data_IF_242344463610
#
_entry.id   IF_242344463610
#
_cell.length_a   1.000
_cell.length_b   1.000
_cell.length_c   1.000
_cell.angle_alpha   90.00
_cell.angle_beta   90.00
_cell.angle_gamma   90.00
#
_symmetry.space_group_name_H-M   'P 1'
#
loop_
_entity.id
_entity.type
_entity.pdbx_description
1 polymer ?
#
# COMPACT_ATOMS: atom_id res chain seq x y z
N UNK A 1 -28.15 -37.74 13.96
CA UNK A 1 -27.32 -37.96 14.99
C UNK A 1 -26.53 -36.62 14.12
N UNK A 2 -26.65 -36.04 15.09
CA UNK A 2 -25.61 -34.63 15.79
C UNK A 2 -24.75 -34.83 16.96
N UNK A 3 -23.33 -34.52 16.01
CA UNK A 3 -22.33 -34.59 17.15
C UNK A 3 -21.55 -33.12 16.88
N UNK A 4 -21.47 -32.59 17.69
CA UNK A 4 -21.16 -31.12 17.81
C UNK A 4 -19.48 -31.74 18.83
N UNK A 5 -18.45 -30.93 18.09
CA UNK A 5 -17.16 -30.62 18.99
C UNK A 5 -16.67 -29.21 19.00
N UNK A 6 -16.91 -29.36 20.08
CA UNK A 6 -16.27 -27.99 21.15
C UNK A 6 -15.00 -26.96 20.83
N UNK A 7 -15.42 -25.64 20.52
CA UNK A 7 -13.77 -24.92 20.83
C UNK A 7 -13.22 -25.07 22.56
N UNK A 8 -12.36 -25.95 22.42
CA UNK A 8 -11.14 -25.17 23.72
C UNK A 8 -10.14 -23.67 23.41
N UNK A 9 -10.47 -22.75 24.29
CA UNK A 9 -9.60 -21.75 24.85
C UNK A 9 -8.33 -21.87 25.27
N UNK A 10 -7.35 -21.14 24.88
CA UNK A 10 -6.41 -21.75 25.66
C UNK A 10 -5.43 -19.86 25.75
N UNK A 11 -5.38 -18.92 26.53
CA UNK A 11 -4.97 -18.10 26.69
C UNK A 11 -3.82 -18.16 27.33
N UNK A 12 -2.55 -17.98 27.19
CA UNK A 12 -1.06 -16.87 28.03
C UNK A 12 -0.52 -16.06 27.19
N UNK A 13 -1.24 -14.47 27.57
CA UNK A 13 -0.19 -13.70 26.76
C UNK A 13 0.85 -12.88 28.16
N UNK A 14 1.43 -13.25 27.96
CA UNK A 14 2.68 -13.02 29.00
C UNK A 14 2.81 -11.23 28.52
N UNK A 15 2.78 -10.65 29.57
CA UNK A 15 3.25 -8.94 29.61
C UNK A 15 4.66 -8.89 30.03
N UNK A 16 5.37 -8.50 29.11
CA UNK A 16 6.31 -7.58 29.93
C UNK A 16 7.01 -6.59 30.10
N UNK A 17 6.00 -5.75 30.64
CA UNK A 17 6.10 -4.13 30.98
C UNK A 17 8.17 -3.78 31.01
N UNK A 18 8.04 -3.21 29.62
CA UNK A 18 9.86 -2.45 29.90
C UNK A 18 9.75 -1.34 29.07
N UNK A 19 8.97 -0.09 30.51
CA UNK A 19 9.60 1.39 29.56
C UNK A 19 11.09 1.76 29.16
N UNK A 20 11.21 1.74 28.00
CA UNK A 20 12.75 3.05 27.65
C UNK A 20 12.07 3.68 26.44
N UNK A 21 11.92 5.04 27.19
CA UNK A 21 11.73 5.98 26.00
C UNK A 21 13.35 6.95 25.94
N UNK A 22 12.89 7.08 24.47
CA UNK A 22 13.76 8.46 23.88
C UNK A 22 15.04 7.63 24.40
N UNK A 23 15.92 7.90 23.20
CA UNK A 23 17.77 7.51 22.87
C UNK A 23 18.15 8.65 22.93
N UNK A 24 18.57 9.29 24.03
CA UNK A 24 19.17 10.97 23.81
C UNK A 24 19.47 11.17 25.64
N UNK A 25 20.93 11.06 25.46
CA UNK A 25 21.83 12.20 26.50
C UNK A 25 21.98 11.85 28.21
N UNK A 26 23.05 11.49 28.46
CA UNK A 26 23.59 11.42 29.74
C UNK A 26 25.11 10.56 30.27
N UNK A 27 25.61 11.12 30.50
CA UNK A 27 27.28 10.68 30.29
C UNK A 27 26.96 9.90 32.23
N UNK A 28 28.56 9.42 32.14
CA UNK A 28 29.60 9.01 33.19
C UNK A 28 29.07 8.06 34.17
N UNK A 29 30.44 7.09 34.28
CA UNK A 29 30.56 6.13 35.46
C UNK A 29 31.40 4.78 34.62
N UNK A 30 32.49 5.05 34.99
CA UNK A 30 33.76 3.74 34.23
C UNK A 30 33.95 2.92 34.97
N UNK A 31 34.34 1.40 34.70
CA UNK A 31 34.92 0.12 35.30
C UNK A 31 35.36 -0.46 34.16
N UNK A 32 36.69 -1.78 34.23
CA UNK A 32 37.56 -1.82 33.12
C UNK A 32 36.92 -2.75 32.43
N UNK A 33 37.62 -2.77 31.06
CA UNK A 33 37.03 -3.48 29.82
C UNK A 33 37.81 -4.50 29.63
N UNK A 34 37.25 -5.65 29.55
CA UNK A 34 37.82 -6.85 29.08
C UNK A 34 37.08 -7.44 27.62
N UNK A 35 37.41 -7.24 26.55
CA UNK A 35 36.77 -8.34 25.59
C UNK A 35 36.27 -7.36 24.60
N UNK A 36 36.65 -5.98 23.81
CA UNK A 36 36.08 -5.53 22.53
C UNK A 36 35.97 -6.85 21.80
N UNK A 37 34.98 -6.70 21.22
CA UNK A 37 34.72 -7.69 19.77
C UNK A 37 35.28 -6.48 18.55
N UNK A 38 36.52 -7.39 18.07
CA UNK A 38 36.63 -6.55 17.16
C UNK A 38 35.65 -5.68 16.14
N UNK A 39 35.88 -4.04 15.92
CA UNK A 39 34.68 -3.86 14.87
C UNK A 39 34.57 -4.95 13.24
N UNK A 40 33.76 -5.05 13.24
CA UNK A 40 33.09 -6.10 12.16
C UNK A 40 34.08 -5.15 10.94
N UNK A 41 35.07 -5.77 10.53
CA UNK A 41 36.18 -5.20 9.15
C UNK A 41 35.26 -4.65 8.40
N UNK A 42 34.91 -3.40 7.65
CA UNK A 42 34.58 -2.59 6.69
C UNK A 42 34.53 -3.59 5.52
N UNK A 43 33.74 -4.36 5.53
CA UNK A 43 33.87 -5.15 4.70
C UNK A 43 32.74 -4.32 3.73
N UNK A 44 33.25 -3.31 2.91
CA UNK A 44 31.96 -2.45 1.56
C UNK A 44 31.60 -3.83 0.33
N UNK A 45 30.38 -4.04 1.07
CA UNK A 45 30.03 -5.17 0.48
C UNK A 45 29.39 -4.53 -1.28
N UNK A 46 30.86 -4.02 -2.24
CA UNK A 46 30.53 -4.03 -3.36
C UNK A 46 29.53 -4.16 -4.25
N UNK A 47 28.04 -3.90 -4.93
CA UNK A 47 27.42 -4.15 -5.39
C UNK A 47 27.83 -4.42 -6.75
N UNK A 48 28.04 -5.13 -7.69
CA UNK A 48 28.51 -5.16 -9.56
C UNK A 48 27.64 -4.74 -10.16
N UNK A 49 26.06 -4.29 -9.71
CA UNK A 49 25.06 -3.54 -10.49
C UNK A 49 25.10 -2.69 -9.88
N UNK A 50 25.33 -0.94 -10.47
CA UNK A 50 24.75 0.26 -9.66
C UNK A 50 23.19 0.27 -10.10
N UNK A 51 22.64 0.41 -8.70
CA UNK A 51 21.31 1.58 -9.17
C UNK A 51 21.11 2.99 -9.41
N UNK A 52 20.13 3.43 -10.47
CA UNK A 52 19.85 5.13 -10.82
C UNK A 52 20.21 5.74 -9.14
N UNK A 53 20.46 6.96 -9.35
CA UNK A 53 20.17 7.82 -8.25
C UNK A 53 19.26 8.11 -7.67
N UNK A 54 18.76 7.63 -6.56
CA UNK A 54 17.65 8.19 -5.43
C UNK A 54 16.99 6.35 -5.26
N UNK A 55 17.66 5.88 -6.15
CA UNK A 55 17.08 3.91 -5.97
C UNK A 55 17.95 2.69 -5.22
N UNK A 56 17.16 2.04 -4.56
CA UNK A 56 18.12 0.93 -3.84
C UNK A 56 17.78 -0.77 -4.60
N UNK A 57 18.54 -1.29 -4.24
CA UNK A 57 18.53 -2.90 -4.61
C UNK A 57 17.23 -3.49 -4.10
N UNK A 58 16.69 -4.26 -4.96
CA UNK A 58 16.04 -5.50 -4.38
C UNK A 58 16.40 -6.20 -3.18
N UNK A 59 15.34 -6.38 -2.27
CA UNK A 59 15.88 -7.59 -1.30
C UNK A 59 16.73 -8.45 -1.73
N UNK A 60 16.28 -9.10 -2.43
CA UNK A 60 16.61 -10.29 -3.18
C UNK A 60 17.75 -10.54 -4.02
N UNK A 61 18.48 -9.13 -4.24
CA UNK A 61 19.70 -8.76 -5.16
C UNK A 61 20.97 -8.48 -4.11
N UNK A 62 21.57 -9.83 -4.34
CA UNK A 62 22.87 -9.43 -3.41
C UNK A 62 24.03 -9.44 -4.04
N UNK A 63 24.82 -8.46 -3.35
CA UNK A 63 26.09 -7.57 -4.01
C UNK A 63 26.69 -8.54 -5.36
N UNK A 64 27.06 -9.80 -5.34
CA UNK A 64 27.78 -11.13 -5.99
C UNK A 64 26.75 -11.14 -7.52
N UNK A 65 26.00 -10.66 -7.43
CA UNK A 65 24.89 -10.37 -8.53
C UNK A 65 25.56 -9.77 -10.25
N UNK A 66 25.87 -10.67 -10.94
CA UNK A 66 26.06 -9.76 -12.32
C UNK A 66 24.51 -9.21 -13.17
N UNK A 67 25.29 -8.60 -14.15
CA UNK A 67 24.51 -7.88 -15.07
C UNK A 67 23.60 -8.56 -15.48
N UNK A 68 24.11 -9.67 -15.99
CA UNK A 68 23.13 -10.67 -16.82
C UNK A 68 22.06 -11.84 -15.82
N UNK A 69 22.67 -12.11 -14.77
CA UNK A 69 21.66 -12.42 -13.44
C UNK A 69 20.79 -11.13 -12.94
N UNK A 70 21.19 -10.46 -12.76
CA UNK A 70 20.43 -8.80 -12.42
C UNK A 70 19.14 -8.29 -13.74
N UNK A 71 19.47 -8.73 -14.91
CA UNK A 71 18.55 -8.58 -16.06
C UNK A 71 17.79 -9.92 -16.33
N UNK A 72 17.83 -11.16 -15.42
CA UNK A 72 16.73 -12.40 -15.37
C UNK A 72 16.12 -11.90 -14.38
N UNK A 73 16.82 -11.32 -12.82
CA UNK A 73 15.76 -10.82 -12.03
C UNK A 73 14.62 -10.00 -12.43
N UNK A 74 15.21 -8.95 -13.15
CA UNK A 74 14.00 -7.96 -13.12
C UNK A 74 13.31 -8.17 -14.68
N UNK A 75 13.31 -9.27 -15.23
CA UNK A 75 12.25 -9.78 -16.22
C UNK A 75 11.41 -10.85 -15.50
N UNK A 76 12.02 -11.22 -14.81
CA UNK A 76 11.16 -12.41 -13.74
C UNK A 76 10.40 -12.11 -12.68
N UNK A 77 9.99 -10.41 -12.28
CA UNK A 77 10.29 -10.00 -10.88
C UNK A 77 8.41 -10.20 -11.03
N UNK A 78 7.82 -10.75 -9.73
CA UNK A 78 6.39 -10.72 -9.57
C UNK A 78 5.99 -9.91 -8.46
N UNK A 79 5.29 -9.36 -8.66
CA UNK A 79 4.88 -8.94 -7.39
C UNK A 79 3.00 -8.65 -7.31
N UNK A 80 2.86 -9.33 -6.57
CA UNK A 80 1.42 -9.94 -6.14
C UNK A 80 0.33 -9.04 -5.79
N UNK A 81 0.93 -7.82 -4.66
CA UNK A 81 -0.13 -6.87 -4.36
C UNK A 81 0.96 -5.65 -3.95
N UNK A 82 0.80 -4.39 -4.19
CA UNK A 82 1.34 -3.24 -3.61
C UNK A 82 0.92 -2.49 -2.59
N UNK A 83 1.24 -1.44 -2.42
CA UNK A 83 0.80 -0.51 -1.15
C UNK A 83 -0.66 0.28 -1.54
N UNK A 84 -1.14 0.22 -0.81
CA UNK A 84 -2.61 0.95 -0.89
C UNK A 84 -3.98 0.17 -1.38
N UNK A 85 -3.33 -1.00 -1.62
CA UNK A 85 -4.89 -2.08 -2.53
C UNK A 85 -5.50 -2.74 -1.76
N UNK A 86 -6.54 -2.60 -1.59
CA UNK A 86 -8.16 -2.60 -1.17
C UNK A 86 -7.44 -4.75 -0.77
N UNK A 87 -7.59 -5.32 0.21
CA UNK A 87 -7.88 -6.27 0.54
C UNK A 87 -8.95 -6.97 1.23
N UNK A 88 -9.40 -8.00 1.21
CA UNK A 88 -10.61 -8.12 2.31
C UNK A 88 -11.50 -9.08 1.13
N UNK A 89 -13.04 -9.78 1.76
CA UNK A 89 -13.51 -10.57 1.24
C UNK A 89 -15.13 -9.86 1.14
N UNK A 90 -15.02 -8.36 1.76
CA UNK A 90 -16.55 -7.47 1.47
C UNK A 90 -16.99 -7.45 3.14
N UNK A 91 -16.27 -8.30 3.79
CA UNK A 91 -16.36 -8.86 5.42
C UNK A 91 -15.78 -7.30 6.21
N UNK A 92 -16.07 -6.23 7.41
CA UNK A 92 -15.88 -5.70 7.97
C UNK A 92 -13.72 -6.18 8.37
N UNK A 93 -14.16 -7.58 9.01
CA UNK A 93 -13.33 -8.60 9.69
C UNK A 93 -12.36 -8.61 8.89
N UNK A 94 -12.06 -8.78 7.45
CA UNK A 94 -11.31 -9.20 6.68
C UNK A 94 -10.29 -7.69 5.96
N UNK A 95 -11.30 -6.44 6.06
CA UNK A 95 -10.92 -5.35 5.20
C UNK A 95 -9.67 -4.87 5.75
N UNK A 96 -8.53 -4.58 4.59
CA UNK A 96 -7.86 -3.60 4.90
C UNK A 96 -7.23 -2.93 3.72
N UNK A 97 -6.16 -1.89 3.97
CA UNK A 97 -5.55 -1.63 3.05
C UNK A 97 -4.03 -2.02 2.88
N UNK A 98 -3.25 -3.05 1.93
CA UNK A 98 -2.43 -3.35 2.30
C UNK A 98 -1.10 -2.40 2.58
N UNK A 99 -0.38 -2.61 3.18
CA UNK A 99 0.90 -1.27 4.11
C UNK A 99 2.05 -2.20 3.03
N UNK A 100 2.12 -2.67 2.38
CA UNK A 100 3.74 -3.09 2.06
C UNK A 100 3.54 -3.64 0.55
N UNK A 101 4.83 -4.13 0.02
CA UNK A 101 4.80 -4.84 -1.39
C UNK A 101 5.16 -6.17 -1.21
N UNK A 102 4.34 -6.78 -2.01
CA UNK A 102 4.42 -8.42 -1.86
C UNK A 102 4.92 -9.09 -3.03
N UNK A 103 6.38 -9.36 -2.81
CA UNK A 103 7.24 -10.07 -3.66
C UNK A 103 6.72 -11.50 -3.82
N UNK A 104 6.47 -12.30 -4.85
CA UNK A 104 6.23 -13.77 -5.03
C UNK A 104 8.37 -14.61 -5.28
N UNK A 105 8.48 -15.00 -4.03
CA UNK A 105 9.96 -15.54 -3.90
C UNK A 105 9.37 -16.91 -3.56
N UNK A 106 10.16 -17.80 -4.19
CA UNK A 106 10.49 -19.38 -3.28
C UNK A 106 10.81 -19.24 -1.63
N UNK A 107 10.58 -19.98 -0.83
CA UNK A 107 10.75 -20.53 0.32
C UNK A 107 12.47 -20.56 0.02
N UNK A 108 12.91 -19.91 1.11
CA UNK A 108 14.86 -19.72 1.37
C UNK A 108 15.48 -19.03 -0.14
N UNK A 109 14.35 -18.25 -0.82
CA UNK A 109 15.35 -17.30 -1.01
C UNK A 109 15.85 -15.95 -0.07
N UNK A 110 17.73 -16.19 -0.54
CA UNK A 110 18.26 -14.99 0.22
C UNK A 110 17.93 -13.60 0.15
N UNK A 111 17.96 -13.28 1.06
CA UNK A 111 17.37 -11.77 1.76
C UNK A 111 18.42 -11.34 2.35
N UNK A 112 18.35 -9.44 1.61
CA UNK A 112 19.53 -8.51 1.88
C UNK A 112 19.34 -7.38 2.42
N UNK A 113 20.07 -6.95 2.92
CA UNK A 113 19.83 -5.49 3.76
C UNK A 113 19.92 -4.23 2.66
N UNK A 114 18.63 -3.82 2.30
CA UNK A 114 18.37 -2.59 1.77
C UNK A 114 18.77 -1.50 2.00
N UNK A 115 20.01 -1.42 3.19
CA UNK A 115 20.60 -0.09 3.15
C UNK A 115 21.36 -0.73 4.70
N UNK A 116 22.22 0.48 4.89
CA UNK A 116 22.96 0.63 5.83
C UNK A 116 22.47 0.77 7.08
N UNK A 117 22.53 0.13 8.29
CA UNK A 117 21.31 -0.04 9.45
C UNK A 117 21.56 -0.82 10.62
N UNK A 118 21.16 0.12 11.52
CA UNK A 118 20.55 -1.22 12.72
C UNK A 118 19.02 -2.12 12.49
N UNK A 119 19.53 -3.19 13.31
CA UNK A 119 18.13 -4.47 13.54
C UNK A 119 17.66 -3.25 14.76
N UNK A 120 16.29 -3.64 14.55
CA UNK A 120 15.17 -2.52 15.78
C UNK A 120 14.28 -3.38 16.18
N UNK A 121 13.81 -4.49 15.28
CA UNK A 121 13.05 -5.26 15.93
C UNK A 121 13.15 -6.72 15.02
N UNK A 122 12.73 -7.81 16.07
CA UNK A 122 12.84 -9.49 15.08
C UNK A 122 11.79 -9.83 16.38
N UNK A 123 10.06 -10.39 15.68
CA UNK A 123 9.33 -11.05 16.39
C UNK A 123 8.75 -11.75 15.13
N UNK A 124 7.72 -12.93 15.96
CA UNK A 124 6.80 -13.87 14.96
C UNK A 124 5.65 -12.61 14.77
N UNK A 125 5.38 -13.38 13.32
CA UNK A 125 4.91 -12.55 12.67
C UNK A 125 3.64 -13.11 11.60
N UNK A 126 2.45 -13.58 11.97
CA UNK A 126 1.53 -14.66 11.24
C UNK A 126 2.20 -15.52 10.67
N UNK A 127 2.33 -16.06 9.04
CA UNK A 127 2.85 -17.11 8.87
C UNK A 127 4.40 -17.26 8.54
N UNK A 128 5.45 -16.51 9.19
CA UNK A 128 6.60 -16.46 9.43
C UNK A 128 7.25 -15.47 11.04
N UNK A 129 8.81 -15.03 10.36
CA UNK A 129 8.89 -13.69 11.45
C UNK A 129 8.66 -12.60 10.96
N UNK A 130 8.72 -11.66 11.27
CA UNK A 130 9.68 -10.14 11.11
C UNK A 130 10.88 -9.91 11.61
N UNK A 131 11.49 -9.22 10.29
CA UNK A 131 12.40 -8.79 10.92
C UNK A 131 12.75 -7.31 10.58
N UNK A 132 13.00 -6.17 11.27
CA UNK A 132 13.01 -4.99 10.77
C UNK A 132 14.54 -3.92 11.30
N UNK A 133 14.94 -3.41 10.09
CA UNK A 133 16.20 -2.80 9.94
C UNK A 133 15.89 -1.38 9.91
N UNK A 134 16.45 -0.80 11.18
CA UNK A 134 16.62 0.89 10.68
C UNK A 134 17.61 1.36 9.75
N UNK A 135 17.35 2.26 8.79
CA UNK A 135 18.06 2.72 8.18
C UNK A 135 19.42 3.75 8.69
N UNK A 136 20.14 4.07 8.51
CA UNK A 136 21.22 5.00 8.78
C UNK A 136 21.17 6.35 8.41
N UNK A 137 19.87 6.74 7.06
CA UNK A 137 19.71 7.95 6.57
C UNK A 137 18.79 8.91 7.38
N UNK A 138 18.90 8.40 8.74
CA UNK A 138 18.46 9.64 9.55
C UNK A 138 17.00 10.16 9.93
N UNK A 139 16.06 9.64 9.22
CA UNK A 139 14.56 9.77 9.50
C UNK A 139 13.72 8.90 10.05
N UNK A 140 14.00 8.05 10.72
CA UNK A 140 13.78 6.83 11.30
C UNK A 140 13.11 5.61 10.86
N UNK A 141 13.27 5.65 9.38
CA UNK A 141 12.85 5.07 8.65
C UNK A 141 13.41 3.60 8.52
N UNK A 142 13.04 2.47 8.20
CA UNK A 142 12.91 1.16 8.07
C UNK A 142 12.34 0.73 7.24
N UNK A 143 13.54 -0.69 7.35
CA UNK A 143 12.63 -1.66 6.35
C UNK A 143 12.28 -2.89 6.88
N UNK A 144 11.29 -3.21 7.02
CA UNK A 144 10.51 -4.09 7.44
C UNK A 144 10.48 -5.77 6.58
N UNK A 145 10.98 -6.45 6.81
CA UNK A 145 10.83 -8.04 6.56
C UNK A 145 9.97 -9.03 6.47
N UNK A 146 9.13 -9.38 5.87
CA UNK A 146 7.72 -10.24 7.19
C UNK A 146 7.81 -11.85 6.38
N UNK A 147 7.77 -12.48 7.01
CA UNK A 147 7.62 -13.63 6.16
C UNK A 147 8.83 -14.30 5.84
N UNK A 148 9.76 -13.98 6.97
CA UNK A 148 11.26 -14.49 7.24
C UNK A 148 11.58 -15.59 8.10
N UNK A 149 12.37 -16.45 7.33
CA UNK A 149 13.22 -17.42 8.72
C UNK A 149 14.64 -17.31 8.17
N UNK A 150 15.26 -18.60 9.07
CA UNK A 150 16.84 -18.75 9.40
C UNK A 150 17.48 -17.18 9.56
N UNK A 151 16.75 -16.28 10.37
CA UNK A 151 17.39 -15.31 10.50
C UNK A 151 18.87 -15.24 11.36
N UNK A 152 19.75 -13.99 10.64
CA UNK A 152 21.09 -15.02 10.64
C UNK A 152 21.12 -13.22 11.50
N UNK A 153 20.98 -12.52 11.98
CA UNK A 153 20.93 -11.34 12.87
C UNK A 153 20.17 -11.64 13.56
N UNK A 154 20.64 -10.55 15.15
CA UNK A 154 19.79 -10.65 16.29
C UNK A 154 19.42 -8.58 16.63
N UNK A 155 18.52 -8.25 17.48
CA UNK A 155 18.25 -7.30 17.85
C UNK A 155 19.37 -6.49 18.19
N UNK A 156 19.93 -5.13 17.93
CA UNK A 156 20.52 -4.32 17.91
C UNK A 156 21.68 -4.15 17.24
N UNK A 157 21.98 -5.90 16.14
CA UNK A 157 23.29 -5.51 14.83
C UNK A 157 23.06 -4.52 14.39
N UNK A 158 24.53 -4.23 14.09
CA UNK A 158 24.62 -3.39 12.81
C UNK A 158 24.52 -4.19 11.61
N UNK A 159 24.24 -3.59 10.46
CA UNK A 159 24.04 -3.70 9.34
C UNK A 159 24.32 -3.51 8.25
N UNK A 160 24.77 -3.74 6.85
CA UNK A 160 25.49 -3.41 5.57
C UNK A 160 24.65 -3.48 4.56
N UNK A 161 24.71 -2.88 3.95
CA UNK A 161 23.85 -2.95 2.63
C UNK A 161 24.23 -3.85 1.91
N UNK A 162 23.33 -4.07 1.40
CA UNK A 162 23.76 -6.09 0.62
C UNK A 162 24.39 -7.17 1.75
N UNK A 163 24.47 -6.86 2.89
CA UNK A 163 24.20 -8.10 3.94
C UNK A 163 23.41 -9.02 4.05
N UNK A 164 23.39 -10.62 3.94
CA UNK A 164 22.52 -11.59 3.81
C UNK A 164 22.05 -11.28 5.66
N UNK A 165 20.82 -11.09 5.60
CA UNK A 165 19.60 -10.92 6.72
C UNK A 165 18.92 -12.41 7.40
N UNK A 166 18.16 -13.04 5.92
CA UNK A 166 17.49 -13.93 5.95
C UNK A 166 17.05 -14.60 5.12
N UNK A 167 15.92 -15.73 4.50
CA UNK A 167 15.56 -16.29 3.56
C UNK A 167 13.88 -16.27 3.85
N UNK A 168 13.60 -15.68 2.63
CA UNK A 168 11.98 -15.93 2.28
C UNK A 168 11.34 -17.63 3.25
N UNK A 169 10.45 -17.17 4.18
CA UNK A 169 9.60 -18.37 4.70
C UNK A 169 8.01 -18.27 4.93
N UNK A 170 7.49 -18.57 4.21
CA UNK A 170 6.33 -18.64 4.37
C UNK A 170 5.51 -19.93 4.07
N UNK A 171 4.74 -20.35 5.39
CA UNK A 171 4.11 -21.32 5.99
C UNK A 171 3.18 -22.04 4.58
N UNK A 172 2.16 -21.25 4.43
CA UNK A 172 0.87 -21.56 3.86
C UNK A 172 0.53 -20.92 2.84
N UNK A 173 0.55 -20.81 1.75
CA UNK A 173 -0.45 -20.20 0.63
C UNK A 173 0.85 -19.81 -1.01
N UNK A 174 0.82 -18.82 -1.01
CA UNK A 174 1.54 -18.64 -2.35
C UNK A 174 2.82 -17.92 -1.59
N UNK A 175 4.35 -17.95 -1.69
CA UNK A 175 5.54 -17.86 -1.02
C UNK A 175 5.85 -16.58 -1.21
N UNK A 176 5.92 -15.63 -0.26
CA UNK A 176 6.21 -14.01 -1.00
C UNK A 176 6.82 -13.65 0.23
N UNK A 177 7.99 -12.59 0.08
CA UNK A 177 8.36 -12.04 1.34
C UNK A 177 7.12 -10.27 1.11
N UNK A 178 7.03 -9.72 2.02
CA UNK A 178 6.11 -8.93 2.68
C UNK A 178 6.78 -7.87 3.04
N UNK A 179 6.86 -7.26 2.37
CA UNK A 179 8.44 -5.88 2.46
C UNK A 179 7.80 -4.41 2.88
N UNK A 180 7.80 -3.68 3.45
CA UNK A 180 7.26 -2.66 4.26
C UNK A 180 8.67 -1.59 4.14
N UNK A 181 8.59 -0.11 3.78
CA UNK A 181 8.84 0.86 4.29
C UNK A 181 8.16 1.91 5.19
N UNK A 182 8.24 1.42 6.37
CA UNK A 182 7.78 2.30 7.95
C UNK A 182 8.48 2.62 8.76
N UNK A 183 8.05 3.54 9.69
CA UNK A 183 8.48 3.73 10.86
C UNK A 183 7.83 3.80 12.06
N UNK A 184 8.63 3.49 13.06
CA UNK A 184 7.87 3.18 14.33
C UNK A 184 7.08 4.58 14.62
N UNK A 185 5.59 4.49 15.43
CA UNK A 185 4.88 5.64 16.03
C UNK A 185 6.13 5.76 17.15
N UNK A 186 6.37 7.24 17.66
CA UNK A 186 6.98 7.08 19.09
C UNK A 186 6.34 7.13 19.93
N UNK A 187 7.12 6.29 20.55
CA UNK A 187 6.37 5.82 22.28
C UNK A 187 5.76 4.64 22.12
N UNK A 188 5.51 4.24 20.95
CA UNK A 188 4.54 2.56 20.89
C UNK A 188 5.43 1.75 19.88
N UNK A 189 5.64 0.57 20.20
CA UNK A 189 6.68 -0.45 19.34
C UNK A 189 6.05 -1.23 18.47
N UNK A 190 6.92 -1.51 17.76
CA UNK A 190 6.82 -1.93 16.12
C UNK A 190 5.71 -2.98 15.82
N UNK A 191 5.49 -3.44 16.98
CA UNK A 191 4.05 -4.29 17.50
C UNK A 191 3.34 -4.21 17.76
N UNK A 192 2.76 -2.76 17.73
CA UNK A 192 1.76 -2.03 18.06
C UNK A 192 0.98 -1.01 16.92
N UNK A 193 2.03 -0.13 16.91
CA UNK A 193 1.78 0.62 15.75
C UNK A 193 3.17 1.03 15.12
N UNK A 194 2.63 1.36 13.51
CA UNK A 194 3.84 2.06 12.62
C UNK A 194 3.32 2.80 11.53
N UNK A 195 3.71 3.49 10.94
CA UNK A 195 3.23 4.04 9.77
C UNK A 195 3.85 3.48 8.45
N UNK A 196 3.48 2.99 7.86
CA UNK A 196 3.92 2.79 6.75
C UNK A 196 3.70 3.20 5.15
N UNK A 197 4.46 3.28 4.59
CA UNK A 197 4.40 3.97 2.89
C UNK A 197 4.84 3.39 1.96
N UNK A 198 4.36 3.63 0.77
CA UNK A 198 4.74 3.20 -0.38
C UNK A 198 6.68 2.99 -0.36
N UNK A 199 6.89 1.83 -0.51
CA UNK A 199 7.96 1.10 -1.10
C UNK A 199 8.19 1.30 -2.51
N UNK A 200 7.71 1.78 -3.55
CA UNK A 200 7.95 1.22 -5.09
C UNK A 200 8.85 2.61 -5.60
N UNK A 201 8.61 3.82 -4.95
CA UNK A 201 9.54 4.86 -5.42
C UNK A 201 10.70 4.43 -5.20
N UNK A 202 11.32 3.81 -4.37
CA UNK A 202 12.57 4.02 -3.72
C UNK A 202 13.34 2.58 -5.24
N UNK A 203 11.97 2.15 -5.76
CA UNK A 203 12.64 0.80 -6.52
C UNK A 203 12.79 0.87 -7.87
N UNK A 204 13.23 0.50 -8.75
CA UNK A 204 13.43 -0.06 -10.26
C UNK A 204 12.45 -0.91 -10.37
N UNK A 205 11.43 -0.48 -11.04
CA UNK A 205 10.27 -1.02 -11.74
C UNK A 205 10.96 -0.80 -13.31
N UNK A 206 10.00 -2.31 -14.55
CA UNK A 206 10.16 -1.96 -15.72
C UNK A 206 8.66 -2.43 -16.08
N UNK A 207 8.10 -0.95 -16.01
CA UNK A 207 6.86 -0.99 -17.06
C UNK A 207 6.79 -0.51 -18.38
N UNK A 208 6.36 -0.79 -18.94
CA UNK A 208 5.56 -0.50 -20.50
C UNK A 208 4.27 0.01 -20.81
N UNK A 209 3.33 -0.53 -20.00
CA UNK A 209 2.08 -0.47 -20.30
C UNK A 209 1.29 0.69 -18.83
N UNK A 210 0.48 1.44 -19.45
CA UNK A 210 0.28 2.46 -18.31
C UNK A 210 -1.09 1.68 -18.03
N UNK A 211 -1.75 2.26 -16.61
CA UNK A 211 -2.60 1.83 -15.99
C UNK A 211 -3.99 1.37 -16.91
N UNK A 212 -4.92 0.62 -16.73
CA UNK A 212 -6.34 0.47 -17.15
C UNK A 212 -7.12 1.30 -16.23
N UNK A 213 -8.16 2.05 -17.01
CA UNK A 213 -9.21 2.83 -16.38
C UNK A 213 -10.01 2.02 -17.31
N UNK A 214 -10.81 1.44 -16.51
CA UNK A 214 -12.01 0.07 -16.87
C UNK A 214 -13.00 1.41 -17.01
N UNK A 215 -13.88 1.53 -18.37
CA UNK A 215 -14.52 2.42 -18.75
C UNK A 215 -16.04 1.26 -18.81
N UNK A 216 -17.46 1.84 -18.39
CA UNK A 216 -17.71 3.13 -18.15
C UNK A 216 -17.00 3.87 -16.61
N UNK A 217 -17.58 4.75 -16.18
CA UNK A 217 -17.50 5.12 -14.57
C UNK A 217 -18.51 4.90 -14.15
N UNK A 218 -19.09 4.58 -12.96
CA UNK A 218 -19.88 4.04 -12.42
C UNK A 218 -20.35 6.00 -11.16
N UNK A 219 -21.98 6.02 -10.94
CA UNK A 219 -22.02 7.10 -10.76
C UNK A 219 -23.29 6.28 -9.68
N UNK A 220 -22.76 6.80 -8.04
CA UNK A 220 -23.80 6.08 -7.45
C UNK A 220 -24.27 7.33 -6.20
N UNK A 221 -25.33 7.00 -5.91
CA UNK A 221 -26.00 7.84 -4.47
C UNK A 221 -24.85 7.82 -3.36
N UNK A 222 -24.37 8.49 -3.16
CA UNK A 222 -23.46 8.79 -1.95
C UNK A 222 -24.04 7.98 -0.75
N UNK A 223 -22.75 6.97 -0.37
CA UNK A 223 -23.08 6.45 0.60
C UNK A 223 -23.87 5.08 0.74
N UNK A 224 -24.70 4.90 -0.21
CA UNK A 224 -25.41 3.49 -0.59
C UNK A 224 -24.64 2.82 -2.02
N UNK A 225 -25.64 1.97 -2.28
CA UNK A 225 -24.86 1.21 -3.39
C UNK A 225 -25.84 1.43 -4.37
N UNK A 226 -26.72 2.15 -4.79
CA UNK A 226 -27.86 2.84 -5.90
C UNK A 226 -27.00 3.66 -7.03
N UNK A 227 -27.08 2.62 -8.05
CA UNK A 227 -26.64 2.92 -8.97
C UNK A 227 -27.48 4.05 -9.59
N UNK A 228 -26.94 5.54 -9.88
CA UNK A 228 -27.54 6.48 -10.19
C UNK A 228 -27.04 6.52 -11.75
N UNK A 229 -25.91 6.15 -12.33
CA UNK A 229 -25.77 6.05 -13.91
C UNK A 229 -24.61 5.01 -14.32
N UNK A 230 -23.98 5.22 -15.62
CA UNK A 230 -23.05 4.61 -16.08
C UNK A 230 -22.78 4.78 -17.23
N UNK A 231 -21.46 5.66 -17.18
CA UNK A 231 -20.81 5.56 -18.67
C UNK A 231 -21.37 7.18 -19.13
N UNK A 232 -20.72 8.01 -19.99
CA UNK A 232 -21.43 8.99 -21.11
C UNK A 232 -22.87 8.82 -20.97
N UNK A 233 -23.59 9.96 -20.95
CA UNK A 233 -24.78 10.42 -21.31
C UNK A 233 -26.01 9.86 -19.67
N UNK A 234 -25.44 9.49 -18.97
CA UNK A 234 -26.03 9.41 -17.51
C UNK A 234 -26.50 10.52 -16.89
N UNK A 235 -27.74 10.05 -16.51
CA UNK A 235 -28.38 11.95 -15.41
C UNK A 235 -28.14 11.42 -13.88
N UNK A 236 -28.04 12.14 -13.37
CA UNK A 236 -27.59 12.23 -11.88
C UNK A 236 -28.45 13.43 -11.60
N UNK A 237 -28.66 13.42 -9.38
CA UNK A 237 -28.80 14.03 -8.91
C UNK A 237 -28.74 13.53 -7.49
N UNK A 238 -28.27 15.01 -6.66
CA UNK A 238 -28.19 14.99 -5.58
C UNK A 238 -26.47 14.62 -4.89
N UNK A 239 -26.63 13.93 -4.22
CA UNK A 239 -25.41 13.53 -3.40
C UNK A 239 -24.74 12.39 -4.38
N UNK A 240 -23.30 12.40 -5.03
CA UNK A 240 -23.03 11.52 -6.09
C UNK A 240 -21.52 11.22 -5.30
N UNK A 241 -21.42 9.70 -5.70
CA UNK A 241 -20.10 8.79 -5.43
C UNK A 241 -19.76 8.56 -6.98
N UNK A 242 -18.41 9.03 -7.28
CA UNK A 242 -17.82 8.97 -8.74
C UNK A 242 -17.05 7.40 -8.36
N UNK A 243 -16.85 6.61 -9.35
CA UNK A 243 -16.39 5.37 -8.89
C UNK A 243 -15.87 4.78 -10.24
N UNK A 244 -14.20 4.83 -9.86
CA UNK A 244 -13.79 4.43 -11.10
C UNK A 244 -12.76 2.63 -10.37
N UNK A 245 -13.35 1.85 -11.99
CA UNK A 245 -12.67 0.49 -11.52
C UNK A 245 -11.37 0.89 -12.40
N UNK A 246 -9.92 0.47 -11.67
CA UNK A 246 -8.61 0.58 -11.96
C UNK A 246 -7.63 -0.65 -12.15
N UNK A 247 -6.97 -0.83 -12.82
CA UNK A 247 -5.92 -1.69 -12.50
C UNK A 247 -4.54 -1.20 -13.39
N UNK A 248 -3.10 -1.98 -12.28
CA UNK A 248 -2.10 -1.58 -12.58
C UNK A 248 -1.76 -2.79 -13.56
N UNK A 249 -0.92 -2.85 -14.62
CA UNK A 249 -0.94 -4.25 -15.69
C UNK A 249 0.90 -3.81 -15.84
N UNK A 250 1.99 -4.00 -14.82
CA UNK A 250 2.92 -4.42 -15.57
C UNK A 250 3.61 -4.96 -15.95
N UNK A 251 4.55 -5.13 -16.24
CA UNK A 251 6.09 -6.64 -16.69
C UNK A 251 5.90 -7.25 -15.13
N UNK A 252 5.75 -6.60 -14.27
CA UNK A 252 6.24 -7.29 -12.62
C UNK A 252 4.50 -7.50 -12.28
N UNK A 253 3.58 -7.13 -12.50
CA UNK A 253 2.35 -7.73 -12.41
C UNK A 253 1.75 -9.28 -12.51
N UNK A 254 3.01 -10.27 -13.23
CA UNK A 254 2.15 -10.66 -14.21
C UNK A 254 1.96 -11.99 -13.23
N UNK A 255 1.03 -12.60 -13.15
CA UNK A 255 1.45 -13.98 -12.92
C UNK A 255 2.41 -15.13 -13.70
N UNK A 256 3.29 -15.68 -13.00
CA UNK A 256 3.67 -16.78 -13.52
C UNK A 256 2.64 -17.79 -14.24
N UNK A 257 3.43 -18.56 -15.58
CA UNK A 257 2.41 -19.37 -16.55
C UNK A 257 1.68 -20.09 -15.01
N UNK A 258 0.33 -20.50 -15.12
CA UNK A 258 -0.05 -21.51 -14.23
C UNK A 258 -0.82 -20.86 -12.95
N UNK A 259 -0.50 -20.01 -12.36
CA UNK A 259 -0.78 -19.07 -11.22
C UNK A 259 -2.06 -18.19 -11.19
N UNK A 260 -3.35 -17.94 -10.64
CA UNK A 260 -4.22 -17.22 -10.74
C UNK A 260 -3.69 -16.18 -11.13
N UNK A 261 -4.24 -15.20 -11.94
CA UNK A 261 -3.93 -13.67 -12.11
C UNK A 261 -4.31 -12.84 -11.12
N UNK A 262 -3.68 -12.40 -10.30
CA UNK A 262 -4.42 -11.07 -9.24
C UNK A 262 -4.17 -10.00 -10.06
N UNK A 263 -3.74 -9.70 -11.10
CA UNK A 263 -3.42 -8.26 -11.63
C UNK A 263 -3.94 -7.08 -11.25
N UNK A 264 -4.13 -6.83 -9.89
CA UNK A 264 -4.60 -6.12 -9.58
C UNK A 264 -3.54 -4.03 -8.77
N UNK A 265 -2.49 -4.05 -9.16
CA UNK A 265 -1.41 -3.15 -8.61
C UNK A 265 -2.63 -1.80 -8.72
N UNK A 266 -2.19 -1.50 -7.40
CA UNK A 266 -2.51 0.09 -7.30
C UNK A 266 -1.99 1.05 -7.96
N UNK A 267 -2.29 1.84 -8.60
CA UNK A 267 -1.62 2.82 -9.50
C UNK A 267 -1.22 4.08 -8.08
N UNK A 268 -0.10 4.72 -9.16
CA UNK A 268 1.14 5.85 -7.63
C UNK A 268 -0.13 7.27 -7.47
N UNK A 269 -0.45 7.76 -8.52
CA UNK A 269 -1.47 8.53 -8.66
C UNK A 269 -2.90 8.48 -9.58
N UNK A 270 -3.85 8.90 -8.73
CA UNK A 270 -4.77 9.52 -9.55
C UNK A 270 -5.45 10.83 -9.38
N UNK A 271 -5.31 11.19 -10.28
CA UNK A 271 -6.20 12.89 -10.48
C UNK A 271 -7.30 12.80 -11.31
N UNK A 272 -8.43 13.88 -10.95
CA UNK A 272 -9.97 13.73 -11.15
C UNK A 272 -10.41 15.10 -11.15
N UNK A 273 -11.07 15.86 -12.65
CA UNK A 273 -11.96 16.71 -12.66
C UNK A 273 -12.74 17.03 -13.05
N UNK A 274 -14.02 17.96 -12.46
CA UNK A 274 -15.29 17.93 -13.27
C UNK A 274 -15.76 19.65 -13.57
N UNK A 275 -15.86 19.63 -15.11
CA UNK A 275 -16.01 20.54 -15.73
C UNK A 275 -16.91 21.54 -16.35
N UNK A 276 -17.73 22.12 -16.26
CA UNK A 276 -18.91 22.30 -16.86
C UNK A 276 -18.99 22.59 -18.06
N UNK A 277 -20.13 22.71 -18.97
CA UNK A 277 -20.36 22.92 -20.87
C UNK A 277 -19.63 23.72 -21.46
N UNK A 278 -18.85 24.86 -20.75
CA UNK A 278 -17.57 25.55 -20.77
C UNK A 278 -16.50 24.81 -20.76
N UNK A 279 -15.86 24.45 -20.52
CA UNK A 279 -14.75 23.49 -19.88
C UNK A 279 -14.11 23.87 -18.57
N UNK A 280 -14.51 24.81 -18.04
CA UNK A 280 -14.20 25.43 -16.54
C UNK A 280 -14.29 23.99 -15.99
N UNK A 281 -13.02 23.73 -15.05
CA UNK A 281 -12.69 23.02 -13.98
C UNK A 281 -13.66 23.65 -12.48
N UNK A 282 -14.51 23.18 -12.05
CA UNK A 282 -15.52 23.15 -11.03
C UNK A 282 -14.85 22.27 -9.80
N UNK A 283 -15.01 21.53 -9.66
CA UNK A 283 -14.11 20.34 -8.88
C UNK A 283 -12.82 19.56 -9.52
N UNK A 284 -12.18 19.16 -8.13
CA UNK A 284 -11.06 18.23 -8.92
C UNK A 284 -10.34 17.66 -7.61
N UNK A 285 -9.49 17.26 -7.82
CA UNK A 285 -8.80 16.19 -7.10
C UNK A 285 -7.53 15.35 -7.60
N UNK A 286 -6.33 15.19 -6.21
CA UNK A 286 -5.25 14.41 -6.84
C UNK A 286 -5.16 13.56 -5.55
N UNK A 287 -4.70 12.76 -5.75
CA UNK A 287 -4.23 11.87 -4.66
C UNK A 287 -3.17 11.02 -4.87
N UNK A 288 -1.93 11.16 -4.41
CA UNK A 288 -0.72 10.62 -4.70
C UNK A 288 -0.37 9.70 -3.26
N UNK A 289 -0.03 8.41 -3.61
CA UNK A 289 0.08 7.10 -3.10
C UNK A 289 1.15 7.04 -2.31
N UNK A 290 1.88 8.03 -2.77
CA UNK A 290 3.70 7.97 -2.58
C UNK A 290 3.88 9.10 -1.06
N UNK A 291 2.59 9.65 -1.05
CA UNK A 291 2.88 10.71 0.19
C UNK A 291 1.43 10.31 1.37
N UNK A 292 0.70 9.21 0.89
CA UNK A 292 -0.33 8.83 1.51
C UNK A 292 0.81 7.42 2.71
N UNK A 293 -0.06 7.79 3.96
CA UNK A 293 0.63 6.75 5.40
C UNK A 293 -0.67 5.78 5.15
N UNK A 294 -0.36 4.16 5.61
CA UNK A 294 -1.09 3.43 6.43
C UNK A 294 -0.73 2.94 7.51
N UNK A 295 -1.53 3.54 8.49
CA UNK A 295 -1.22 3.00 10.36
C UNK A 295 -1.38 1.51 9.81
N UNK A 296 -0.09 0.79 10.60
CA UNK A 296 0.05 -0.89 10.30
C UNK A 296 -1.10 -1.60 11.16
N UNK A 297 -0.84 -3.00 10.24
CA UNK A 297 -1.48 -3.80 10.36
C UNK A 297 -2.54 -3.90 11.71
N UNK A 298 -2.19 -3.74 13.08
CA UNK A 298 -2.62 -4.38 14.06
C UNK A 298 -3.72 -3.32 14.70
N UNK A 299 -4.30 -2.35 13.77
CA UNK A 299 -5.66 -2.17 14.62
C UNK A 299 -7.02 -2.61 14.30
N UNK A 300 -7.68 -2.63 15.32
CA UNK A 300 -9.17 -2.60 14.75
C UNK A 300 -9.28 -3.11 13.34
N UNK A 301 -10.42 -4.39 13.44
CA UNK A 301 -10.96 -4.75 11.84
C UNK A 301 -11.74 -3.67 11.46
N UNK A 302 -12.54 -3.20 12.10
CA UNK A 302 -13.24 -2.02 11.69
C UNK A 302 -12.51 -0.56 11.68
N UNK A 303 -11.17 -0.55 12.16
CA UNK A 303 -10.90 1.02 11.86
C UNK A 303 -10.36 0.44 10.27
N UNK A 304 -9.78 -0.44 9.80
CA UNK A 304 -9.10 -1.15 9.26
C UNK A 304 -10.22 -1.14 7.82
N UNK A 305 -11.19 -1.42 8.06
CA UNK A 305 -12.24 -1.28 7.18
C UNK A 305 -12.38 -0.39 6.93
N UNK A 306 -13.02 0.70 7.57
CA UNK A 306 -13.29 2.29 7.35
C UNK A 306 -12.00 2.65 6.48
N UNK A 307 -11.11 2.45 6.93
CA UNK A 307 -9.84 2.69 6.00
C UNK A 307 -10.04 2.51 4.42
N UNK A 308 -10.27 1.31 4.45
CA UNK A 308 -10.15 0.47 2.92
C UNK A 308 -11.79 1.09 2.11
N UNK A 309 -13.19 1.67 3.60
CA UNK A 309 -14.58 1.79 2.89
C UNK A 309 -13.97 3.44 2.00
N UNK A 310 -13.67 3.92 2.59
CA UNK A 310 -12.91 5.39 2.55
C UNK A 310 -12.25 5.52 1.49
N UNK A 311 -11.44 4.49 0.67
CA UNK A 311 -10.73 4.85 -0.36
C UNK A 311 -11.53 3.97 -1.57
N UNK A 312 -12.26 2.94 -1.27
CA UNK A 312 -12.88 2.15 -2.13
C UNK A 312 -14.60 1.31 -2.01
N UNK A 313 -15.17 1.48 -2.93
CA UNK A 313 -16.14 0.60 -2.96
C UNK A 313 -15.86 -0.66 -3.22
N UNK A 314 -16.55 -1.37 -2.22
CA UNK A 314 -16.75 -2.98 -1.73
C UNK A 314 -17.53 -3.66 -2.91
N UNK A 315 -17.32 -4.38 -3.84
CA UNK A 315 -17.96 -5.44 -4.63
C UNK A 315 -19.23 -5.90 -4.20
N UNK A 316 -18.71 -6.77 -3.05
CA UNK A 316 -19.75 -7.48 -2.12
C UNK A 316 -20.94 -6.99 -1.80
N UNK A 317 -20.45 -5.31 -1.59
CA UNK A 317 -21.89 -4.72 -0.75
C UNK A 317 -22.53 -4.01 -1.87
N UNK A 318 -22.18 -4.30 -3.60
CA UNK A 318 -23.14 -3.86 -4.19
C UNK A 318 -23.68 -4.25 -5.25
N UNK A 319 -24.46 -5.56 -5.04
CA UNK A 319 -25.44 -6.37 -5.76
C UNK A 319 -25.15 -7.15 -7.32
N UNK A 320 -26.27 -7.38 -7.41
CA UNK A 320 -26.10 -7.98 -9.20
C UNK A 320 -25.72 -6.95 -10.28
N UNK A 321 -26.16 -5.77 -10.27
CA UNK A 321 -26.33 -5.23 -10.96
C UNK A 321 -25.07 -4.67 -11.56
N UNK A 322 -24.14 -4.32 -11.22
CA UNK A 322 -22.65 -3.96 -11.49
C UNK A 322 -21.85 -5.04 -11.73
N UNK A 323 -21.51 -5.55 -12.82
CA UNK A 323 -21.06 -5.82 -13.11
C UNK A 323 -19.61 -6.12 -12.44
N UNK A 324 -18.78 -6.68 -11.70
CA UNK A 324 -17.51 -6.61 -10.81
C UNK A 324 -16.68 -7.51 -11.95
N UNK A 325 -15.40 -6.60 -12.14
CA UNK A 325 -14.49 -7.59 -12.48
C UNK A 325 -13.06 -8.35 -11.95
N UNK A 326 -13.06 -8.88 -11.83
CA UNK A 326 -11.52 -9.67 -11.50
C UNK A 326 -10.67 -8.99 -11.66
N UNK A 327 -9.63 -8.54 -10.64
CA UNK A 327 -8.51 -7.81 -10.85
C UNK A 327 -8.27 -6.07 -11.22
N UNK A 328 -9.91 -5.81 -10.71
CA UNK A 328 -9.62 -3.94 -10.38
C UNK A 328 -10.17 -3.71 -8.86
N UNK A 329 -9.49 -2.70 -8.69
CA UNK A 329 -9.93 -2.22 -7.78
C UNK A 329 -10.55 -0.85 -7.88
N UNK A 330 -12.28 -0.33 -7.21
CA UNK A 330 -13.06 0.32 -7.47
C UNK A 330 -12.62 1.95 -6.54
N UNK A 331 -12.04 2.86 -7.07
CA UNK A 331 -11.72 3.85 -6.18
C UNK A 331 -12.62 4.85 -6.03
N UNK A 332 -13.06 5.43 -5.06
CA UNK A 332 -14.17 6.58 -4.90
C UNK A 332 -13.32 7.81 -4.94
N UNK A 333 -13.82 8.21 -6.36
CA UNK A 333 -12.83 9.23 -6.90
C UNK A 333 -12.78 10.40 -5.75
N UNK A 334 -14.22 11.41 -5.62
CA UNK A 334 -14.60 12.25 -4.87
C UNK A 334 -14.19 12.23 -3.31
N UNK A 335 -13.78 10.89 -2.96
CA UNK A 335 -12.58 11.17 -1.42
C UNK A 335 -11.08 11.30 -1.70
N UNK A 336 -10.63 11.47 -2.97
CA UNK A 336 -9.56 11.66 -3.41
C UNK A 336 -8.79 12.77 -3.65
N UNK A 337 -8.15 13.13 -2.62
CA UNK A 337 -7.70 14.85 -2.85
C UNK A 337 -6.41 15.10 -2.46
N UNK A 338 -5.80 16.22 -2.33
CA UNK A 338 -4.47 16.26 -2.39
C UNK A 338 -3.53 16.34 -1.07
N UNK A 339 -4.92 17.09 0.03
CA UNK A 339 -4.38 17.17 1.56
C UNK A 339 -4.66 16.06 1.97
N UNK A 340 -5.23 14.33 1.52
CA UNK A 340 -5.48 13.35 1.82
C UNK A 340 -3.84 12.42 2.12
N UNK A 341 -3.34 12.60 3.76
CA UNK A 341 -1.87 11.88 3.26
C UNK A 341 -1.94 10.97 4.94
N UNK A 342 -3.50 10.58 5.47
CA UNK A 342 -3.45 9.39 5.99
C UNK A 342 -5.16 9.50 6.09
N UNK A 343 -6.24 8.58 6.31
CA UNK A 343 -7.43 8.09 6.44
C UNK A 343 -7.44 8.08 8.21
N UNK A 344 -8.07 8.92 8.61
CA UNK A 344 -9.08 9.00 9.95
C UNK A 344 -10.63 8.16 9.90
N UNK A 345 -10.74 8.27 10.75
CA UNK A 345 -11.74 7.68 11.50
C UNK A 345 -13.37 7.71 11.08
N UNK A 346 -13.22 9.20 10.30
CA UNK A 346 -14.84 9.35 9.92
C UNK A 346 -14.78 9.95 8.45
N UNK A 347 -15.41 9.90 7.44
CA UNK A 347 -16.27 10.12 5.95
C UNK A 347 -16.25 11.84 6.29
N UNK A 348 -15.50 12.23 5.95
CA UNK A 348 -15.87 13.69 5.60
C UNK A 348 -17.20 13.98 4.64
N UNK A 349 -18.52 14.80 5.13
CA UNK A 349 -19.22 15.14 4.48
C UNK A 349 -19.51 16.24 3.40
N UNK A 350 -18.46 16.80 3.21
CA UNK A 350 -17.86 17.97 2.06
C UNK A 350 -17.34 17.01 0.66
N UNK A 351 -16.81 15.93 0.70
CA UNK A 351 -16.46 15.10 -0.11
C UNK A 351 -17.25 15.09 -1.58
N UNK A 352 -18.49 14.50 -0.87
CA UNK A 352 -19.48 14.41 -1.91
C UNK A 352 -19.63 15.31 -3.49
N UNK A 353 -19.85 14.80 -4.84
CA UNK A 353 -20.07 16.09 -5.43
C UNK A 353 -21.94 15.94 -5.44
N UNK A 354 -22.19 16.94 -4.69
CA UNK A 354 -23.81 17.13 -4.23
C UNK A 354 -24.23 18.13 -5.48
N UNK A 355 -24.76 17.42 -6.05
CA UNK A 355 -25.04 18.48 -7.31
C UNK A 355 -26.24 19.28 -6.71
N UNK A 356 -27.07 19.10 -5.90
CA UNK A 356 -28.02 19.65 -5.43
C UNK A 356 -27.66 21.50 -4.50
N UNK A 357 -26.11 21.51 -4.60
CA UNK A 357 -25.96 22.27 -3.55
C UNK A 357 -25.69 23.42 -4.45
N UNK A 358 -26.09 24.83 -3.91
CA UNK A 358 -26.62 26.61 -3.29
C UNK A 358 -25.02 26.80 -2.96
N UNK A 359 -25.05 28.08 -4.19
CA UNK A 359 -24.03 29.45 -3.37
C UNK A 359 -24.60 30.02 -2.84
N UNK A 360 -24.13 30.70 -1.64
CA UNK A 360 -24.61 31.74 -0.88
C UNK A 360 -25.82 32.54 -1.43
N UNK A 361 -26.01 33.00 -2.67
CA UNK A 361 -27.16 33.83 -3.35
C UNK A 361 -28.34 33.31 -3.86
N UNK A 362 -28.16 31.60 -2.89
CA UNK A 362 -29.18 30.64 -3.75
C UNK A 362 -29.66 30.08 -5.29
N UNK A 363 -28.35 30.64 -6.27
CA UNK A 363 -28.21 29.62 -7.00
C UNK A 363 -27.60 28.84 -6.83
N UNK A 364 -27.91 27.67 -7.98
CA UNK A 364 -27.27 26.25 -8.21
C UNK A 364 -25.68 26.33 -8.48
N UNK A 365 -24.79 25.71 -7.77
CA UNK A 365 -23.38 25.79 -8.01
C UNK A 365 -23.20 24.28 -9.19
N UNK A 366 -23.94 23.49 -9.24
CA UNK A 366 -24.44 22.75 -10.31
C UNK A 366 -25.28 23.15 -10.96
N UNK A 367 -26.09 24.19 -12.08
CA UNK A 367 -26.73 23.98 -12.50
C UNK A 367 -27.21 22.87 -13.65
N UNK A 368 -28.62 22.54 -14.18
CA UNK A 368 -28.77 21.13 -14.87
C UNK A 368 -28.11 22.18 -15.80
N UNK A 369 -27.61 20.76 -16.58
CA UNK A 369 -26.84 20.37 -17.90
C UNK A 369 -25.62 19.74 -18.25
N UNK A 370 -25.00 19.94 -19.12
CA UNK A 370 -23.83 18.94 -19.29
C UNK A 370 -22.77 19.21 -18.56
N UNK A 371 -22.02 18.12 -17.80
CA UNK A 371 -20.58 18.10 -17.30
C UNK A 371 -20.10 17.44 -17.64
N UNK A 372 -18.23 17.20 -17.76
CA UNK A 372 -17.22 16.48 -18.43
C UNK A 372 -16.70 16.07 -16.86
N UNK A 373 -16.55 14.81 -16.80
CA UNK A 373 -16.14 13.86 -15.38
C UNK A 373 -14.33 13.35 -16.35
N UNK A 374 -13.31 14.01 -16.09
CA UNK A 374 -12.31 13.44 -16.61
C UNK A 374 -11.23 12.54 -15.28
N UNK A 375 -10.44 11.54 -15.51
CA UNK A 375 -9.26 10.86 -14.79
C UNK A 375 -8.34 10.74 -15.45
N UNK A 376 -7.27 10.93 -14.98
CA UNK A 376 -5.78 10.39 -15.16
C UNK A 376 -5.19 9.87 -14.32
N UNK A 377 -4.66 8.77 -14.85
CA UNK A 377 -4.18 7.35 -13.40
C UNK A 377 -2.64 7.82 -13.79
N UNK A 378 -1.89 7.37 -12.98
CA UNK A 378 -0.57 7.41 -13.06
C UNK A 378 0.37 6.33 -12.55
N UNK A 379 1.24 5.42 -13.00
CA UNK A 379 1.50 4.20 -12.35
C UNK A 379 2.86 4.29 -11.41
N UNK A 380 3.84 3.85 -11.05
CA UNK A 380 5.02 3.82 -10.24
C UNK A 380 6.10 4.15 -11.42
N UNK A 381 5.82 4.02 -12.05
CA UNK A 381 7.05 4.42 -13.58
C UNK A 381 6.78 5.82 -14.37
N UNK A 382 5.67 6.31 -14.17
CA UNK A 382 5.15 7.27 -14.46
C UNK A 382 4.15 7.47 -16.36
N UNK A 383 3.97 6.13 -16.41
CA UNK A 383 2.95 6.01 -17.28
C UNK A 383 1.64 6.11 -16.89
N UNK A 384 0.72 7.14 -17.75
CA UNK A 384 -0.58 7.83 -17.16
C UNK A 384 -1.47 7.09 -18.65
N UNK A 385 -3.02 6.69 -17.90
CA UNK A 385 -4.12 6.85 -19.03
C UNK A 385 -5.08 7.78 -18.32
N UNK A 386 -5.91 7.91 -19.19
CA UNK A 386 -6.67 8.79 -19.29
C UNK A 386 -8.02 8.79 -19.68
N UNK A 387 -9.29 8.71 -18.93
CA UNK A 387 -10.78 8.76 -19.57
C UNK A 387 -11.87 9.68 -19.07
N UNK A 388 -12.42 10.09 -19.98
CA UNK A 388 -13.93 11.18 -20.05
C UNK A 388 -14.77 10.77 -20.55
N UNK A 389 -15.96 11.60 -19.44
CA UNK A 389 -17.02 11.30 -19.98
C UNK A 389 -18.38 12.25 -19.43
N UNK A 390 -19.01 12.93 -20.32
CA UNK A 390 -20.12 13.59 -20.45
C UNK A 390 -21.34 13.20 -19.46
N UNK A 391 -21.61 13.62 -18.53
CA UNK A 391 -22.79 13.12 -17.65
C UNK A 391 -23.70 14.67 -17.38
N UNK A 392 -25.18 14.42 -17.53
CA UNK A 392 -25.88 15.31 -17.45
C UNK A 392 -26.60 15.56 -15.62
N UNK A 393 -26.58 16.78 -15.56
CA UNK A 393 -27.71 16.99 -14.25
C UNK A 393 -28.26 17.32 -14.27
N UNK A 394 -29.41 16.82 -13.60
CA UNK A 394 -30.80 17.55 -13.44
C UNK A 394 -31.59 17.48 -11.84
N UNK A 395 -31.94 18.33 -11.48
CA UNK A 395 -31.62 18.48 -10.34
C UNK A 395 -33.48 19.39 -9.66
#
# INVERSE_FOLDING_TARGET
>A
MMASVRAAAWGVVILVAGLLAGCGGGSAGGGPASGAAQPADSVNLDYQVSMPVGKVHWPHHGPSMDAAAHERLMSTLWVSNNFGLYQGNGTPESMYLHDGLDIVLPNGTPLYAMADGRVVYRGSAGNGEMLVVEDTQGEGWCWMYVHVGQVRVKLGDPVRNGQQLAVVDFRDGLQHLHLNRARAVPGQGWGENYLARDPTPLLVLKDAEPPEIQSPLLYLRSGSEELLGRGSGSTVSGRVDIVAALRDRGSYANPVPGAVPVQRLAPSLIAWEISDGSGRVLKSGRFDFTRFGIQGFLQSPQRKARQAQFLFKVPEALGGDVQWRTGFSYYLLNHLHQGLTEVGDARPQDQDWDTTELLADGRRLWPDGAYTVQITVTDATGLSARATETIQVRN
#
